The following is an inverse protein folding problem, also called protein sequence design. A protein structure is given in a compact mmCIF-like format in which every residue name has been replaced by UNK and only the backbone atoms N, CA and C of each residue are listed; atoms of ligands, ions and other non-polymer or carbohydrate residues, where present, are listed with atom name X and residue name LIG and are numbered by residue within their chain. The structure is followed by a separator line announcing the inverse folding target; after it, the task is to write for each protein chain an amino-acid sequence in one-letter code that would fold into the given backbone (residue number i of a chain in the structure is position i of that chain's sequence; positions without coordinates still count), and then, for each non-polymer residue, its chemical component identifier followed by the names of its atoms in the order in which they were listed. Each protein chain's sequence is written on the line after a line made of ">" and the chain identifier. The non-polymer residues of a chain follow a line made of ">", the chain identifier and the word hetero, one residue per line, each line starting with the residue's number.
data_IF_620106093174
#
_entry.id   IF_620106093174
#
_cell.length_a   1.000
_cell.length_b   1.000
_cell.length_c   1.000
_cell.angle_alpha   90.00
_cell.angle_beta   90.00
_cell.angle_gamma   90.00
#
_symmetry.space_group_name_H-M   'P 1'
#
loop_
_entity.id
_entity.type
_entity.pdbx_description
1 polymer ?
#
# COMPACT_ATOMS: atom_id res chain seq x y z
N UNK A 1 -5.17 -36.37 -45.46
CA UNK A 1 -5.60 -34.81 -44.59
C UNK A 1 -5.01 -33.99 -45.71
N UNK A 2 -4.63 -34.16 -47.02
CA UNK A 2 -4.67 -33.62 -48.22
C UNK A 2 -6.15 -33.20 -49.17
N UNK A 3 -7.74 -33.41 -48.59
CA UNK A 3 -8.14 -33.15 -49.68
C UNK A 3 -9.02 -31.52 -48.89
N UNK A 4 -8.70 -31.77 -47.55
CA UNK A 4 -9.21 -30.36 -47.24
C UNK A 4 -8.06 -28.74 -47.70
N UNK A 5 -6.78 -29.03 -48.53
CA UNK A 5 -5.99 -27.94 -48.72
C UNK A 5 -6.50 -27.30 -49.81
N UNK A 6 -7.17 -27.90 -50.42
CA UNK A 6 -8.01 -27.53 -51.91
C UNK A 6 -8.89 -26.53 -51.62
N UNK A 7 -9.74 -26.38 -50.11
CA UNK A 7 -10.38 -25.67 -49.89
C UNK A 7 -10.30 -24.26 -49.28
N UNK A 8 -8.91 -24.57 -48.56
CA UNK A 8 -8.18 -23.16 -48.37
C UNK A 8 -7.97 -22.59 -49.21
N UNK A 9 -6.98 -23.14 -50.15
CA UNK A 9 -6.62 -22.27 -51.49
C UNK A 9 -7.44 -21.74 -52.40
N UNK A 10 -8.73 -22.05 -52.30
CA UNK A 10 -9.14 -21.57 -53.25
C UNK A 10 -10.14 -20.01 -53.22
N UNK A 11 -11.03 -19.23 -53.83
CA UNK A 11 -11.44 -18.32 -53.80
C UNK A 11 -12.47 -17.97 -52.72
N UNK A 12 -13.27 -19.58 -52.46
CA UNK A 12 -14.34 -19.53 -51.52
C UNK A 12 -13.88 -19.30 -49.86
N UNK A 13 -12.47 -20.39 -50.12
CA UNK A 13 -11.83 -20.26 -48.59
C UNK A 13 -11.17 -18.97 -48.26
N UNK A 14 -10.93 -18.47 -48.96
CA UNK A 14 -10.24 -16.81 -48.39
C UNK A 14 -11.15 -16.27 -48.48
N UNK A 15 -12.03 -15.95 -49.10
CA UNK A 15 -13.32 -14.98 -48.52
C UNK A 15 -13.68 -15.51 -47.44
N UNK A 16 -14.04 -16.82 -46.92
CA UNK A 16 -14.40 -17.31 -45.94
C UNK A 16 -13.66 -16.63 -44.38
N UNK A 17 -12.11 -16.94 -45.09
CA UNK A 17 -11.12 -16.22 -44.04
C UNK A 17 -11.30 -14.70 -43.73
N UNK A 18 -11.14 -13.90 -45.08
CA UNK A 18 -11.16 -12.92 -44.84
C UNK A 18 -12.63 -12.54 -44.48
N UNK A 19 -13.50 -13.37 -44.43
CA UNK A 19 -14.75 -12.52 -43.73
C UNK A 19 -15.03 -13.27 -42.58
N UNK A 20 -14.33 -14.09 -42.04
CA UNK A 20 -13.72 -14.36 -40.51
C UNK A 20 -12.99 -13.65 -39.69
N UNK A 21 -11.98 -13.58 -40.65
CA UNK A 21 -11.17 -12.18 -39.92
C UNK A 21 -11.94 -10.89 -39.88
N UNK A 22 -12.55 -10.25 -40.88
CA UNK A 22 -13.54 -9.18 -40.48
C UNK A 22 -14.46 -9.06 -39.27
N UNK A 23 -15.11 -9.88 -39.62
CA UNK A 23 -15.94 -10.23 -37.93
C UNK A 23 -15.13 -10.10 -36.86
N UNK A 24 -14.27 -11.24 -36.74
CA UNK A 24 -13.02 -11.16 -35.62
C UNK A 24 -12.68 -10.18 -35.38
N UNK A 25 -12.34 -8.71 -36.56
CA UNK A 25 -11.92 -8.06 -36.55
C UNK A 25 -12.78 -6.77 -35.34
N UNK A 26 -14.12 -6.78 -36.38
CA UNK A 26 -14.76 -5.71 -35.92
C UNK A 26 -15.70 -6.29 -34.43
N UNK A 27 -15.16 -6.91 -34.04
CA UNK A 27 -15.79 -7.99 -32.52
C UNK A 27 -14.60 -7.30 -31.90
N UNK A 28 -13.36 -7.64 -32.17
CA UNK A 28 -12.38 -6.70 -31.45
C UNK A 28 -12.60 -5.33 -31.39
N UNK A 29 -12.84 -4.66 -32.29
CA UNK A 29 -12.85 -3.60 -32.00
C UNK A 29 -14.02 -2.68 -31.38
N UNK A 30 -15.01 -3.26 -31.36
CA UNK A 30 -16.44 -3.51 -31.40
C UNK A 30 -16.11 -3.37 -29.64
N UNK A 31 -15.31 -4.66 -29.35
CA UNK A 31 -15.08 -5.36 -27.78
C UNK A 31 -14.05 -4.24 -26.99
N UNK A 32 -13.49 -3.27 -28.20
CA UNK A 32 -12.32 -2.44 -27.44
C UNK A 32 -12.73 -1.29 -26.64
N UNK A 33 -11.76 -1.17 -25.45
CA UNK A 33 -12.68 -0.44 -24.09
C UNK A 33 -12.38 1.07 -25.22
N UNK A 34 -13.07 2.09 -24.64
CA UNK A 34 -13.01 3.54 -24.79
C UNK A 34 -12.02 3.59 -24.35
N UNK A 35 -11.23 5.18 -25.73
CA UNK A 35 -9.71 5.27 -25.02
C UNK A 35 -10.12 5.89 -23.63
N UNK A 36 -8.97 6.39 -22.83
CA UNK A 36 -8.93 6.87 -21.64
C UNK A 36 -8.86 8.21 -21.53
N UNK A 37 -10.06 9.32 -21.83
CA UNK A 37 -10.05 10.07 -21.88
C UNK A 37 -9.46 10.72 -20.55
N UNK A 38 -8.46 11.60 -20.57
CA UNK A 38 -7.92 12.25 -19.20
C UNK A 38 -8.67 13.43 -18.79
N UNK A 39 -9.02 13.60 -17.67
CA UNK A 39 -9.68 14.59 -17.22
C UNK A 39 -9.66 15.62 -17.49
N UNK A 40 -8.05 15.91 -17.61
CA UNK A 40 -7.62 17.21 -17.69
C UNK A 40 -6.24 17.07 -18.69
N UNK A 41 -5.97 18.20 -19.57
CA UNK A 41 -5.10 17.88 -21.04
C UNK A 41 -3.81 17.59 -20.31
N UNK A 42 -3.11 16.93 -20.42
CA UNK A 42 -1.88 16.36 -19.48
C UNK A 42 -0.52 16.66 -19.79
N UNK A 43 -0.97 18.01 -21.17
CA UNK A 43 -0.17 19.05 -21.30
C UNK A 43 -0.28 20.91 -20.58
N UNK A 44 -1.55 20.87 -20.07
CA UNK A 44 -2.08 21.56 -19.02
C UNK A 44 -2.51 21.40 -17.90
N UNK A 45 -1.99 20.28 -17.03
CA UNK A 45 -2.09 19.42 -15.75
C UNK A 45 -2.55 20.63 -14.52
N UNK A 46 -1.55 22.20 -14.58
CA UNK A 46 -1.66 23.29 -13.66
C UNK A 46 -2.18 24.30 -14.22
N UNK A 47 -2.55 25.16 -13.56
CA UNK A 47 -2.54 26.85 -13.80
C UNK A 47 -2.02 27.64 -13.19
N UNK A 48 -0.99 28.75 -13.23
CA UNK A 48 -0.37 29.36 -12.68
C UNK A 48 -0.88 30.55 -11.90
N UNK A 49 -0.76 30.67 -10.63
CA UNK A 49 -0.94 31.37 -9.53
C UNK A 49 -0.93 32.90 -9.72
N UNK A 50 -1.85 33.55 -9.68
CA UNK A 50 -1.46 35.45 -9.35
C UNK A 50 -0.55 35.56 -8.55
N UNK A 51 0.52 35.96 -8.99
CA UNK A 51 1.91 36.23 -7.79
C UNK A 51 3.11 36.15 -8.66
N UNK A 52 3.80 37.06 -7.40
CA UNK A 52 6.01 36.80 -8.11
C UNK A 52 6.00 35.59 -8.44
N UNK A 53 5.80 34.45 -7.31
CA UNK A 53 6.50 33.06 -7.07
C UNK A 53 6.38 32.06 -7.96
N UNK A 54 5.43 32.19 -9.09
CA UNK A 54 5.35 31.24 -9.88
C UNK A 54 4.77 29.83 -9.54
N UNK A 55 3.59 29.74 -8.39
CA UNK A 55 2.95 29.18 -8.03
C UNK A 55 1.97 28.58 -8.57
N UNK A 56 1.52 27.71 -8.61
CA UNK A 56 0.61 26.74 -9.49
C UNK A 56 -0.38 26.14 -8.76
N UNK A 57 -1.66 26.07 -9.33
CA UNK A 57 -2.72 25.04 -8.80
C UNK A 57 -3.32 24.21 -9.73
N UNK A 58 -3.53 23.17 -8.89
CA UNK A 58 -4.43 21.75 -10.16
C UNK A 58 -5.86 22.25 -10.62
N UNK A 59 -5.66 21.86 -12.06
CA UNK A 59 -7.13 22.27 -12.83
C UNK A 59 -7.86 21.27 -12.59
N UNK A 60 -8.51 20.86 -11.33
CA UNK A 60 -9.36 20.05 -11.01
C UNK A 60 -10.04 20.73 -9.49
N UNK A 61 -9.69 21.88 -9.08
CA UNK A 61 -10.33 22.44 -8.17
C UNK A 61 -9.97 24.21 -8.33
N UNK A 62 -10.71 24.57 -7.79
CA UNK A 62 -11.23 26.33 -8.00
C UNK A 62 -10.06 26.88 -7.65
N UNK A 63 -10.01 27.75 -8.02
CA UNK A 63 -8.49 28.98 -7.43
C UNK A 63 -9.23 29.28 -6.39
N UNK A 64 -7.59 29.45 -4.93
CA UNK A 64 -8.08 29.76 -3.70
C UNK A 64 -8.32 28.83 -2.78
N UNK A 65 -9.18 27.78 -3.31
CA UNK A 65 -10.09 26.77 -2.36
C UNK A 65 -8.68 25.29 -2.35
N UNK A 66 -8.52 24.95 -1.58
CA UNK A 66 -7.75 23.40 -1.39
C UNK A 66 -8.84 22.77 -1.12
N UNK A 67 -8.21 21.68 -1.77
CA UNK A 67 -9.17 19.94 -1.05
C UNK A 67 -8.68 19.35 0.10
N UNK A 68 -9.46 19.65 1.01
CA UNK A 68 -8.83 19.05 2.23
C UNK A 68 -9.65 17.60 2.33
N UNK A 69 -10.75 16.79 2.13
CA UNK A 69 -11.19 15.90 1.89
C UNK A 69 -12.44 15.43 0.62
N UNK A 70 -12.40 14.56 0.64
CA UNK A 70 -13.52 13.89 -0.52
C UNK A 70 -14.77 13.36 -0.21
N UNK A 71 -14.45 13.36 1.60
CA UNK A 71 -15.61 12.59 2.07
C UNK A 71 -15.78 13.20 3.44
N UNK A 72 -17.08 13.45 4.02
CA UNK A 72 -17.34 14.43 5.34
C UNK A 72 -16.93 13.37 6.42
N UNK A 73 -16.84 11.94 6.45
CA UNK A 73 -17.22 11.30 7.18
C UNK A 73 -15.68 9.92 6.93
N UNK A 74 -14.87 11.12 6.49
CA UNK A 74 -13.18 10.23 6.29
C UNK A 74 -12.44 11.56 6.09
N UNK A 75 -12.53 12.12 7.22
CA UNK A 75 -11.26 13.23 7.75
C UNK A 75 -10.05 12.94 8.06
N UNK A 76 -10.04 11.53 8.85
CA UNK A 76 -9.12 11.15 9.81
C UNK A 76 -8.37 9.60 9.42
N UNK A 77 -7.45 9.00 9.19
CA UNK A 77 -7.22 7.71 9.70
C UNK A 77 -7.70 6.83 9.97
N UNK A 78 -8.26 6.81 11.26
CA UNK A 78 -9.23 6.58 12.31
C UNK A 78 -10.86 6.42 11.38
N UNK A 79 -11.06 6.91 11.17
CA UNK A 79 -12.45 7.29 10.25
C UNK A 79 -12.75 6.37 8.89
N UNK A 80 -11.52 6.63 8.16
CA UNK A 80 -11.50 5.97 6.98
C UNK A 80 -11.98 4.33 6.77
N UNK A 81 -11.11 3.94 7.96
CA UNK A 81 -11.62 2.46 8.26
C UNK A 81 -12.95 2.30 8.36
N UNK A 82 -13.87 2.83 9.19
CA UNK A 82 -15.25 2.49 9.28
C UNK A 82 -16.00 3.00 7.82
N UNK A 83 -15.75 4.08 7.20
CA UNK A 83 -15.82 4.27 6.05
C UNK A 83 -15.98 3.25 4.96
N UNK A 84 -14.75 2.85 5.23
CA UNK A 84 -14.62 1.37 3.98
C UNK A 84 -15.44 0.17 4.35
N UNK A 85 -15.84 -0.06 5.27
CA UNK A 85 -16.47 -1.50 5.89
C UNK A 85 -18.16 -0.78 6.00
N UNK A 86 -18.44 0.35 5.77
CA UNK A 86 -19.86 1.21 5.33
C UNK A 86 -20.45 0.57 3.98
N UNK A 87 -19.22 1.40 3.00
CA UNK A 87 -19.39 1.66 1.52
C UNK A 87 -18.91 -0.17 0.93
N UNK A 88 -18.68 -0.47 1.27
CA UNK A 88 -17.96 -2.23 1.20
C UNK A 88 -19.06 -3.03 1.63
N UNK A 89 -20.21 -2.71 2.26
CA UNK A 89 -20.77 -3.11 3.05
C UNK A 89 -20.21 -4.81 3.95
N UNK A 90 -19.29 -4.26 4.15
CA UNK A 90 -18.11 -5.43 5.45
C UNK A 90 -17.74 -6.38 3.93
N UNK A 91 -16.98 -6.02 3.16
CA UNK A 91 -16.60 -6.75 2.22
C UNK A 91 -15.25 -7.26 2.28
N UNK A 92 -14.32 -7.76 1.98
CA UNK A 92 -12.90 -8.22 2.08
C UNK A 92 -12.32 -6.69 2.59
N UNK A 93 -11.25 -6.60 3.12
CA UNK A 93 -10.44 -5.45 3.50
C UNK A 93 -8.71 -5.73 3.36
N UNK A 94 -8.58 -7.07 4.30
CA UNK A 94 -7.16 -7.29 4.06
C UNK A 94 -6.82 -8.76 4.27
N UNK A 95 -6.01 -9.05 2.76
CA UNK A 95 -5.90 -10.23 2.49
C UNK A 95 -4.33 -10.70 2.24
N UNK A 96 -3.77 -11.37 3.09
CA UNK A 96 -2.52 -12.39 2.87
C UNK A 96 -3.06 -14.40 2.55
N UNK A 97 -1.52 -14.03 2.29
CA UNK A 97 -1.23 -16.12 1.48
C UNK A 97 -1.02 -16.59 3.13
N UNK A 98 -1.64 -17.42 3.53
CA UNK A 98 -0.98 -18.28 4.32
C UNK A 98 0.41 -19.58 4.42
N UNK A 99 0.72 -19.58 2.86
CA UNK A 99 1.84 -20.28 2.56
C UNK A 99 2.49 -20.08 1.23
N UNK A 100 3.39 -19.91 0.34
CA UNK A 100 3.67 -19.48 -0.09
C UNK A 100 3.00 -20.07 -1.84
N UNK A 101 2.55 -21.27 -1.92
CA UNK A 101 1.86 -21.60 -2.55
C UNK A 101 0.21 -21.91 -2.63
N UNK A 102 -0.34 -20.90 -1.50
CA UNK A 102 -1.73 -21.32 -1.12
C UNK A 102 -2.47 -19.76 -1.48
N UNK A 103 -3.93 -19.90 -1.46
CA UNK A 103 -4.49 -18.76 -2.23
C UNK A 103 -4.53 -17.66 -1.19
N UNK A 104 -4.80 -16.69 -1.46
CA UNK A 104 -5.33 -15.41 -0.88
C UNK A 104 -6.41 -15.75 0.27
N UNK A 105 -6.43 -15.67 1.22
CA UNK A 105 -7.26 -15.21 2.49
C UNK A 105 -7.66 -14.07 2.84
N UNK A 106 -8.96 -13.53 3.03
CA UNK A 106 -9.39 -11.91 3.67
C UNK A 106 -9.80 -12.42 4.92
N UNK A 107 -9.39 -10.90 5.58
CA UNK A 107 -10.16 -10.65 6.55
C UNK A 107 -11.60 -9.43 6.03
N UNK A 108 -12.59 -9.64 6.40
CA UNK A 108 -13.68 -8.88 5.81
C UNK A 108 -13.29 -7.04 6.89
N UNK A 109 -13.97 -6.42 6.93
CA UNK A 109 -13.58 -4.76 7.30
C UNK A 109 -13.90 -5.36 9.02
N UNK A 110 -15.27 -5.31 8.95
CA UNK A 110 -15.68 -5.80 10.79
C UNK A 110 -14.50 -6.64 11.41
N UNK A 111 -14.30 -7.43 10.94
CA UNK A 111 -12.96 -8.48 11.07
C UNK A 111 -11.67 -7.60 11.61
N UNK A 112 -11.13 -6.93 10.41
CA UNK A 112 -10.10 -6.40 11.15
C UNK A 112 -10.43 -4.73 12.26
N UNK A 113 -11.64 -4.34 11.49
CA UNK A 113 -12.26 -3.58 12.92
C UNK A 113 -12.02 -3.77 14.21
N UNK A 114 -12.28 -5.42 14.32
CA UNK A 114 -12.47 -5.80 15.74
C UNK A 114 -10.93 -6.57 16.22
N UNK A 115 -10.11 -6.31 15.41
CA UNK A 115 -8.69 -6.82 15.60
C UNK A 115 -7.83 -5.59 15.91
N UNK A 116 -8.47 -4.14 15.38
CA UNK A 116 -8.01 -3.03 16.05
C UNK A 116 -8.23 -2.28 17.27
N UNK A 117 -9.51 -3.21 17.45
CA UNK A 117 -9.95 -2.90 18.92
C UNK A 117 -9.30 -3.53 19.89
N UNK A 118 -9.00 -4.82 19.31
CA UNK A 118 -8.48 -6.18 20.61
C UNK A 118 -7.18 -5.12 20.60
N UNK A 119 -6.20 -5.31 19.29
CA UNK A 119 -4.48 -4.63 19.94
C UNK A 119 -4.92 -3.76 20.45
N UNK A 120 -5.45 -2.48 20.19
CA UNK A 120 -5.35 -0.95 20.60
C UNK A 120 -5.67 -1.38 22.10
N UNK A 121 -6.85 -1.98 22.66
CA UNK A 121 -7.13 -2.18 24.04
C UNK A 121 -6.00 -2.91 24.87
N UNK A 122 -5.37 -3.99 23.83
CA UNK A 122 -3.76 -4.84 24.39
C UNK A 122 -2.71 -3.64 25.08
N UNK A 123 -2.70 -2.16 23.72
CA UNK A 123 -1.71 -1.75 24.15
C UNK A 123 -2.23 -1.10 25.20
N UNK A 124 -3.03 -0.32 25.36
CA UNK A 124 -3.37 0.17 26.60
C UNK A 124 -3.22 -0.63 28.05
N UNK A 125 -3.57 -2.05 28.22
CA UNK A 125 -3.72 -3.24 29.12
C UNK A 125 -1.70 -3.19 29.42
N UNK A 126 -1.26 -2.78 28.52
CA UNK A 126 0.46 -3.04 28.49
C UNK A 126 1.01 -1.79 28.90
N UNK A 127 0.18 -0.60 29.23
CA UNK A 127 1.31 0.46 29.54
C UNK A 127 1.13 1.72 28.66
N UNK A 128 0.57 1.42 27.39
CA UNK A 128 0.73 2.50 26.48
C UNK A 128 -0.31 3.61 26.90
N UNK A 129 0.04 4.90 26.49
CA UNK A 129 -0.71 5.72 26.77
C UNK A 129 -1.86 6.47 25.64
N UNK A 130 -2.80 6.59 25.46
CA UNK A 130 -3.28 7.36 24.63
C UNK A 130 -2.66 8.95 23.87
N UNK A 131 -3.17 9.61 23.17
CA UNK A 131 -2.50 10.75 22.50
C UNK A 131 -1.47 10.93 21.80
N UNK A 132 -1.21 12.32 21.61
CA UNK A 132 -0.22 12.51 20.70
C UNK A 132 1.58 12.57 21.03
N UNK A 133 1.28 12.38 22.44
CA UNK A 133 2.97 12.32 22.87
C UNK A 133 2.91 11.10 23.06
N UNK A 134 2.21 10.00 22.44
CA UNK A 134 2.66 7.89 22.17
C UNK A 134 3.00 8.19 21.25
N UNK A 135 4.67 7.26 20.66
CA UNK A 135 4.90 7.29 19.51
C UNK A 135 5.20 5.81 19.94
N UNK A 136 4.96 4.96 18.61
CA UNK A 136 4.89 4.00 18.14
C UNK A 136 5.65 3.45 17.13
N UNK A 137 6.86 2.73 17.28
CA UNK A 137 7.59 2.27 16.27
C UNK A 137 6.87 1.27 15.88
N UNK A 138 7.34 1.19 14.38
CA UNK A 138 6.98 -0.07 13.36
C UNK A 138 7.88 -0.47 12.40
N UNK A 139 8.61 -1.46 12.96
CA UNK A 139 9.71 -2.19 12.27
C UNK A 139 9.50 -3.39 11.22
N UNK A 140 8.67 -3.32 9.96
CA UNK A 140 8.13 -4.24 9.69
C UNK A 140 7.85 -4.59 8.10
N UNK A 141 7.87 -5.82 7.66
CA UNK A 141 7.27 -5.79 6.40
C UNK A 141 5.94 -6.07 6.54
N UNK A 142 5.46 -5.00 4.95
CA UNK A 142 3.53 -5.07 5.06
C UNK A 142 2.99 -6.70 4.88
N UNK A 143 2.28 -6.34 5.82
CA UNK A 143 1.76 -7.45 6.18
C UNK A 143 -0.01 -6.88 7.12
N UNK A 144 -0.86 -7.90 7.57
CA UNK A 144 -2.17 -7.54 8.18
C UNK A 144 -1.71 -7.36 9.48
N UNK A 145 -0.97 -7.43 10.03
CA UNK A 145 -0.24 -7.00 11.63
C UNK A 145 0.20 -5.35 12.03
N UNK A 146 0.83 -5.11 10.31
CA UNK A 146 1.95 -3.84 10.26
C UNK A 146 0.14 -2.92 10.15
N UNK A 147 -1.04 -3.23 9.52
CA UNK A 147 -2.05 -2.35 9.10
C UNK A 147 -2.86 -2.24 10.41
N UNK A 148 -2.86 -3.72 11.40
CA UNK A 148 -3.65 -3.52 12.62
C UNK A 148 -3.30 -2.60 13.21
N UNK A 149 -1.79 -2.63 13.41
CA UNK A 149 -1.02 -1.71 14.73
C UNK A 149 -1.29 -0.03 14.08
N UNK A 150 -1.30 0.20 12.75
CA UNK A 150 -1.25 1.29 12.32
C UNK A 150 -2.69 2.10 13.06
N UNK A 151 -3.80 1.23 12.34
CA UNK A 151 -5.65 1.67 12.74
C UNK A 151 -5.50 1.11 14.10
N UNK A 152 -4.69 0.49 14.96
CA UNK A 152 -5.10 0.62 16.58
C UNK A 152 -4.26 1.77 17.08
N UNK A 153 -3.31 2.47 16.59
CA UNK A 153 -2.47 3.38 16.87
C UNK A 153 -3.52 4.79 16.70
N UNK A 154 -3.92 4.79 15.79
CA UNK A 154 -4.88 5.84 15.44
C UNK A 154 -6.08 5.51 16.50
N UNK A 155 -6.53 4.97 16.64
CA UNK A 155 -7.57 4.51 17.71
C UNK A 155 -7.50 4.98 18.96
N UNK A 156 -6.15 5.08 19.46
CA UNK A 156 -5.50 5.73 20.62
C UNK A 156 -5.14 7.55 20.47
N UNK A 157 -5.32 7.82 19.21
CA UNK A 157 -4.50 9.41 18.96
C UNK A 157 -3.02 9.05 19.20
N UNK A 158 -2.45 7.96 19.15
CA UNK A 158 -1.12 7.98 19.21
C UNK A 158 -0.63 8.09 17.41
N UNK A 159 1.03 8.13 17.82
CA UNK A 159 1.55 8.75 16.09
C UNK A 159 2.56 7.42 15.91
N UNK A 160 2.42 6.75 14.56
CA UNK A 160 3.50 5.96 14.05
C UNK A 160 4.70 6.34 14.00
N UNK A 161 5.70 5.43 13.85
CA UNK A 161 6.69 6.11 13.53
C UNK A 161 7.30 4.78 13.09
N UNK A 162 7.16 4.91 11.36
CA UNK A 162 7.70 3.19 10.72
C UNK A 162 9.43 3.41 10.22
N UNK A 163 10.16 2.27 10.52
CA UNK A 163 11.14 2.44 10.74
C UNK A 163 11.43 1.34 9.68
N UNK A 164 12.44 1.63 8.39
CA UNK A 164 12.42 0.67 7.33
C UNK A 164 13.89 -0.12 6.86
N UNK A 165 13.79 -0.99 6.44
CA UNK A 165 14.93 -1.89 6.63
C UNK A 165 16.01 -1.36 5.56
N UNK A 166 16.29 -0.76 4.80
CA UNK A 166 16.66 -0.14 4.41
C UNK A 166 17.98 0.62 4.90
N UNK A 167 17.62 1.35 5.83
CA UNK A 167 18.20 2.69 6.71
C UNK A 167 18.80 2.30 7.49
N UNK A 168 19.25 0.61 7.92
CA UNK A 168 20.29 -0.23 8.81
C UNK A 168 19.99 0.32 10.33
N UNK A 169 20.87 -0.76 10.99
CA UNK A 169 20.38 -0.74 12.54
C UNK A 169 21.21 0.26 13.30
N UNK A 170 21.89 1.60 12.45
CA UNK A 170 22.08 2.78 13.80
C UNK A 170 20.91 3.80 13.26
N UNK A 171 20.76 3.66 12.24
CA UNK A 171 19.89 4.58 11.49
C UNK A 171 18.47 4.44 12.37
N UNK A 172 17.81 3.34 12.42
CA UNK A 172 16.85 2.89 13.46
C UNK A 172 16.84 3.34 14.93
N UNK A 173 17.97 2.69 15.38
CA UNK A 173 18.30 3.14 16.94
C UNK A 173 17.94 4.63 17.03
N UNK A 174 19.13 5.40 16.23
CA UNK A 174 18.43 6.91 16.39
C UNK A 174 17.67 7.56 16.47
N UNK A 175 16.27 7.36 14.98
CA UNK A 175 15.13 7.16 15.11
C UNK A 175 13.96 6.85 16.37
N UNK A 176 14.54 5.64 16.91
CA UNK A 176 13.89 5.12 18.27
C UNK A 176 13.96 6.13 19.44
N UNK A 177 15.53 6.71 19.37
CA UNK A 177 16.00 7.56 20.83
C UNK A 177 15.34 8.97 20.40
N UNK A 178 15.49 9.17 19.51
CA UNK A 178 15.15 10.80 18.96
C UNK A 178 13.60 10.86 19.40
N UNK A 179 12.71 10.04 18.90
CA UNK A 179 11.00 10.01 18.83
C UNK A 179 10.78 9.77 20.11
N UNK A 180 11.39 9.65 21.19
CA UNK A 180 11.36 8.91 22.52
C UNK A 180 10.33 7.55 22.59
N UNK A 181 10.41 6.66 21.20
CA UNK A 181 9.51 5.53 21.44
C UNK A 181 9.85 4.66 22.65
N UNK A 182 8.62 3.88 22.98
CA UNK A 182 8.78 2.83 24.22
C UNK A 182 8.35 2.03 23.88
N UNK A 183 7.44 1.38 22.98
CA UNK A 183 7.02 -0.09 22.00
C UNK A 183 7.42 0.43 20.52
N UNK A 184 8.14 -0.92 20.33
CA UNK A 184 8.21 -1.23 19.14
C UNK A 184 7.03 -2.40 18.20
N UNK A 185 6.89 -2.49 17.29
CA UNK A 185 6.59 -3.85 16.83
C UNK A 185 7.63 -4.41 15.85
N UNK A 186 7.49 -5.42 15.61
CA UNK A 186 8.61 -6.08 15.01
C UNK A 186 7.94 -7.43 14.45
N UNK A 187 7.65 -7.24 13.03
CA UNK A 187 7.66 -8.94 12.00
C UNK A 187 8.67 -9.74 12.76
N UNK A 188 9.63 -9.97 12.83
CA UNK A 188 10.81 -11.24 13.23
C UNK A 188 11.54 -11.14 14.48
N UNK A 189 12.16 -12.19 14.35
CA UNK A 189 13.13 -12.48 15.29
C UNK A 189 14.77 -11.60 14.73
N UNK A 190 15.25 -11.16 13.37
CA UNK A 190 16.38 -10.46 12.89
C UNK A 190 16.18 -8.90 13.11
N UNK A 191 14.64 -8.56 13.31
CA UNK A 191 14.42 -7.22 13.67
C UNK A 191 14.57 -6.77 15.23
N UNK A 192 14.10 -7.93 15.77
CA UNK A 192 14.38 -7.64 17.50
C UNK A 192 15.60 -7.85 17.81
N UNK A 193 16.53 -8.61 16.88
CA UNK A 193 18.37 -8.61 17.53
C UNK A 193 19.01 -7.34 17.20
N UNK A 194 18.41 -6.68 15.44
CA UNK A 194 18.99 -5.57 15.56
C UNK A 194 18.90 -4.49 16.36
N UNK A 195 17.54 -4.41 17.34
CA UNK A 195 17.21 -3.38 17.78
C UNK A 195 18.01 -3.58 19.56
N UNK A 196 18.21 -5.06 19.67
CA UNK A 196 18.87 -5.16 21.17
C UNK A 196 20.09 -5.32 21.33
N UNK A 197 20.63 -4.94 19.62
CA UNK A 197 21.79 -4.64 19.39
C UNK A 197 22.50 -3.42 19.81
N UNK A 198 21.74 -2.66 19.48
CA UNK A 198 21.72 -0.99 19.45
C UNK A 198 21.04 -0.47 21.19
N UNK A 199 20.57 -1.54 22.22
CA UNK A 199 19.68 -1.17 23.23
C UNK A 199 20.33 0.25 24.22
N UNK A 200 21.73 0.10 24.07
CA UNK A 200 22.45 1.26 24.70
C UNK A 200 22.13 2.45 24.21
N UNK A 201 21.63 2.66 23.07
CA UNK A 201 21.54 4.14 21.98
C UNK A 201 20.07 4.48 22.15
N UNK A 202 18.67 3.15 23.01
CA UNK A 202 17.84 3.61 22.70
C UNK A 202 16.95 3.24 24.42
N UNK A 203 17.80 4.11 25.17
CA UNK A 203 17.42 3.99 26.98
C UNK A 203 15.78 4.13 27.26
N UNK A 204 15.19 4.85 26.57
CA UNK A 204 13.31 4.70 26.90
C UNK A 204 12.47 3.87 26.45
N UNK A 205 13.28 2.67 25.42
CA UNK A 205 12.51 1.15 24.83
C UNK A 205 12.39 0.71 25.94
N UNK A 206 11.06 0.49 26.03
CA UNK A 206 10.97 -0.56 27.30
C UNK A 206 10.03 -1.83 26.81
N UNK A 207 9.95 -2.16 25.38
CA UNK A 207 9.19 -2.50 25.06
C UNK A 207 8.87 -3.25 23.62
N UNK A 208 8.65 -4.41 22.98
CA UNK A 208 8.88 -5.08 21.43
C UNK A 208 7.87 -5.96 21.69
N UNK A 209 7.21 -5.67 20.75
CA UNK A 209 6.07 -6.61 20.21
C UNK A 209 5.93 -7.59 19.21
N UNK A 210 6.33 -8.46 18.96
CA UNK A 210 6.62 -9.81 17.91
C UNK A 210 5.59 -10.26 17.38
N UNK A 211 5.45 -9.84 15.45
CA UNK A 211 4.28 -10.93 15.27
C UNK A 211 4.49 -12.76 14.71
N UNK A 212 5.53 -12.56 14.40
CA UNK A 212 6.28 -14.40 14.66
C UNK A 212 7.15 -14.66 15.63
N UNK A 213 6.87 -15.63 15.78
CA UNK A 213 7.58 -16.68 16.84
C UNK A 213 9.02 -16.51 17.34
N UNK A 214 10.01 -15.78 18.02
CA UNK A 214 11.02 -16.06 18.31
C UNK A 214 11.64 -17.06 19.56
N UNK A 215 12.74 -17.06 19.22
CA UNK A 215 13.49 -18.16 20.12
C UNK A 215 14.03 -17.61 21.68
N UNK A 216 13.57 -19.13 22.51
CA UNK A 216 14.01 -18.64 24.08
C UNK A 216 15.14 -17.81 24.22
N UNK A 217 15.89 -18.13 23.72
CA UNK A 217 17.33 -17.30 24.32
C UNK A 217 17.24 -15.71 23.94
N UNK A 218 16.70 -15.63 22.40
CA UNK A 218 16.05 -13.89 22.63
C UNK A 218 15.21 -13.62 23.54
N UNK A 219 14.32 -14.06 23.85
CA UNK A 219 13.60 -13.83 24.64
C UNK A 219 14.21 -13.48 25.86
N UNK A 220 15.18 -14.52 26.57
CA UNK A 220 15.83 -14.16 27.80
C UNK A 220 16.35 -13.22 27.96
N UNK A 221 17.57 -12.59 26.28
CA UNK A 221 18.39 -11.60 26.13
C UNK A 221 17.47 -10.24 26.02
N UNK A 222 16.30 -10.32 25.85
CA UNK A 222 15.42 -8.94 25.79
C UNK A 222 14.97 -8.71 27.66
N UNK A 223 14.72 -9.35 28.07
CA UNK A 223 14.44 -9.54 30.01
C UNK A 223 16.12 -9.35 30.60
N UNK A 224 16.77 -9.59 30.07
CA UNK A 224 18.33 -9.16 30.81
C UNK A 224 18.86 -7.91 30.51
N UNK A 225 18.14 -7.43 29.24
CA UNK A 225 18.38 -5.91 28.56
C UNK A 225 17.43 -5.07 29.38
N UNK A 226 16.44 -5.57 29.99
CA UNK A 226 15.08 -4.79 30.69
C UNK A 226 14.07 -4.11 29.54
N UNK A 227 14.05 -5.11 28.39
CA UNK A 227 13.06 -4.63 27.38
C UNK A 227 11.90 -6.23 28.04
N UNK A 228 10.75 -5.83 27.64
CA UNK A 228 9.24 -6.18 28.06
C UNK A 228 9.78 -7.11 26.75
N UNK A 229 9.38 -8.78 26.28
CA UNK A 229 8.91 -8.85 24.95
C UNK A 229 7.34 -9.37 25.24
N UNK A 230 6.86 -9.01 23.82
CA UNK A 230 5.39 -9.46 24.26
C UNK A 230 4.80 -10.22 22.46
N UNK A 231 4.15 -11.18 22.42
CA UNK A 231 3.86 -11.67 21.07
C UNK A 231 2.24 -10.79 20.61
N UNK A 232 2.37 -10.80 19.20
CA UNK A 232 1.44 -9.26 18.85
C UNK A 232 -0.18 -10.38 19.46
N UNK A 233 -0.44 -11.56 19.18
CA UNK A 233 -1.62 -12.25 19.47
C UNK A 233 -1.96 -12.34 20.82
N UNK A 234 -0.93 -12.41 21.59
CA UNK A 234 -1.41 -12.28 23.08
C UNK A 234 -1.91 -10.71 23.77
N UNK A 235 -1.02 -9.59 22.96
CA UNK A 235 -1.47 -8.29 22.78
C UNK A 235 -2.62 -8.27 22.68
N UNK A 236 -3.35 -8.92 21.23
CA UNK A 236 -5.08 -8.54 20.99
C UNK A 236 -5.83 -9.44 21.92
N UNK A 237 -5.54 -11.12 22.62
CA UNK A 237 -6.01 -11.37 23.55
C UNK A 237 -6.21 -10.73 24.75
N UNK A 238 -5.34 -10.16 25.17
CA UNK A 238 -5.30 -9.02 26.39
C UNK A 238 -5.94 -8.25 26.46
N UNK A 239 -6.04 -7.60 25.39
CA UNK A 239 -7.39 -6.45 24.95
C UNK A 239 -8.27 -6.96 24.52
N UNK A 240 -8.75 -8.37 24.27
CA UNK A 240 -10.15 -8.46 24.04
C UNK A 240 -10.71 -8.57 25.62
N UNK A 241 -10.09 -8.98 26.11
CA UNK A 241 -10.56 -9.10 27.93
C UNK A 241 -10.55 -7.90 28.64
N UNK A 242 -9.90 -6.82 28.17
CA UNK A 242 -9.75 -5.67 28.92
C UNK A 242 -9.72 -4.31 27.18
N UNK A 243 -11.01 -4.40 27.42
CA UNK A 243 -11.21 -3.42 26.29
C UNK A 243 -11.53 -1.98 26.59
N UNK A 244 -10.73 -1.08 25.94
CA UNK A 244 -10.61 0.43 26.30
C UNK A 244 -11.57 0.84 25.30
N UNK A 245 -12.09 2.64 25.65
CA UNK A 245 -12.41 2.92 24.87
C UNK A 245 -11.63 3.99 23.83
N UNK A 246 -12.54 4.38 22.63
CA UNK A 246 -11.43 4.78 21.42
C UNK A 246 -11.02 6.57 21.85
N UNK A 247 -9.66 6.77 21.84
CA UNK A 247 -9.75 7.93 21.58
C UNK A 247 -9.21 8.84 20.15
N UNK A 248 -10.28 9.36 19.59
CA UNK A 248 -10.16 9.59 17.96
C UNK A 248 -9.29 10.61 17.40
N UNK A 249 -8.42 10.53 16.86
CA UNK A 249 -7.72 11.79 16.32
C UNK A 249 -8.77 12.77 15.51
N UNK A 250 -7.98 14.15 15.62
CA UNK A 250 -8.93 15.32 14.78
C UNK A 250 -8.06 15.24 13.77
N UNK A 251 -8.19 15.83 12.27
CA UNK A 251 -7.59 16.67 10.98
C UNK A 251 -6.03 16.94 11.31
N UNK A 252 -5.75 17.47 12.19
CA UNK A 252 -4.57 18.64 12.71
C UNK A 252 -3.86 17.87 13.51
N UNK A 253 -4.25 16.52 14.18
CA UNK A 253 -3.50 16.10 14.96
C UNK A 253 -2.04 15.15 13.96
N UNK A 254 -1.35 14.83 14.58
CA UNK A 254 0.28 14.09 13.70
C UNK A 254 -0.25 12.58 13.79
N UNK A 255 -0.33 11.88 12.44
CA UNK A 255 -0.57 10.28 12.37
C UNK A 255 0.38 9.81 12.33
N UNK A 256 1.87 10.06 11.21
CA UNK A 256 2.63 9.56 11.46
C UNK A 256 4.05 10.44 11.07
N UNK A 257 4.87 9.83 11.89
CA UNK A 257 6.59 11.04 11.14
C UNK A 257 7.40 9.80 10.58
N UNK A 258 7.11 10.52 9.68
CA UNK A 258 7.96 9.50 8.40
C UNK A 258 9.46 10.11 8.18
N UNK A 259 10.78 9.04 8.64
CA UNK A 259 12.13 9.82 8.47
C UNK A 259 12.40 9.15 6.95
N UNK A 260 13.67 10.23 6.92
CA UNK A 260 14.02 10.21 5.44
C UNK A 260 15.66 10.38 5.53
N UNK A 261 16.48 9.87 4.75
CA UNK A 261 17.53 9.82 4.87
C UNK A 261 18.23 11.30 4.26
N UNK A 262 18.25 12.26 4.96
CA UNK A 262 18.96 13.50 4.94
C UNK A 262 20.03 13.55 3.90
N UNK A 263 19.81 14.61 3.38
CA UNK A 263 21.72 14.32 2.28
C UNK A 263 22.94 15.04 3.65
N UNK A 264 22.76 14.99 4.64
CA UNK A 264 23.94 15.47 5.62
C UNK A 264 24.07 14.93 6.74
N UNK A 265 24.08 13.26 7.12
CA UNK A 265 24.13 12.32 7.89
C UNK A 265 22.67 12.22 8.39
N UNK A 266 22.05 11.99 9.53
CA UNK A 266 20.92 11.34 10.59
C UNK A 266 19.60 11.87 9.63
N UNK A 267 19.17 11.17 9.76
CA UNK A 267 17.65 10.60 9.23
C UNK A 267 16.50 11.74 9.60
N UNK A 268 15.72 12.41 8.75
CA UNK A 268 15.12 13.47 9.41
C UNK A 268 13.71 13.52 9.43
N UNK A 269 13.26 13.39 10.59
CA UNK A 269 11.56 13.05 11.03
C UNK A 269 11.02 14.02 10.05
N UNK A 270 9.75 13.53 9.17
CA UNK A 270 8.24 15.02 8.84
C UNK A 270 7.20 14.49 9.33
N UNK A 271 6.67 15.26 10.14
CA UNK A 271 5.51 15.03 10.56
C UNK A 271 4.38 15.10 9.88
N UNK A 272 3.54 14.29 9.38
CA UNK A 272 2.56 14.06 8.60
C UNK A 272 1.05 13.96 9.46
N UNK A 273 0.06 15.07 9.27
CA UNK A 273 -1.37 15.08 9.75
C UNK A 273 -2.06 13.90 9.47
N UNK A 274 -3.10 13.70 10.13
CA UNK A 274 -4.51 12.79 9.54
C UNK A 274 -4.88 13.78 8.21
N UNK A 275 -5.16 15.11 8.21
CA UNK A 275 -5.28 15.88 7.52
C UNK A 275 -4.49 15.90 6.21
N UNK A 276 -3.68 15.66 6.76
CA UNK A 276 -2.41 16.15 5.26
C UNK A 276 -2.56 14.90 4.30
N UNK A 277 -2.53 13.55 5.03
CA UNK A 277 -2.61 12.21 4.63
C UNK A 277 -4.40 12.32 3.92
N UNK A 278 -4.94 12.48 4.40
CA UNK A 278 -6.78 12.40 3.72
C UNK A 278 -6.79 13.55 2.19
N UNK A 279 -5.93 14.65 2.43
CA UNK A 279 -6.61 15.95 1.69
C UNK A 279 -5.18 14.77 0.55
N UNK A 280 -4.28 14.49 0.54
CA UNK A 280 -3.19 13.51 -0.58
C UNK A 280 -4.10 12.77 -0.88
N UNK A 281 -4.62 11.73 -0.86
CA UNK A 281 -5.53 10.87 -1.16
C UNK A 281 -6.57 11.04 -1.81
N UNK A 282 -7.23 12.08 -0.95
CA UNK A 282 -8.78 13.07 -1.52
C UNK A 282 -8.22 13.23 -3.40
N UNK A 283 -6.89 14.42 -3.22
CA UNK A 283 -6.90 15.19 -4.70
C UNK A 283 -6.69 13.61 -5.70
N UNK A 284 -5.65 12.28 -5.00
CA UNK A 284 -5.64 11.22 -5.75
C UNK A 284 -6.83 10.62 -6.54
N UNK A 285 -7.94 10.44 -5.68
CA UNK A 285 -9.54 10.10 -6.52
C UNK A 285 -10.00 10.99 -6.91
N UNK A 286 -10.07 12.38 -6.77
CA UNK A 286 -10.21 12.98 -7.62
C UNK A 286 -9.58 13.21 -8.81
N UNK A 287 -8.05 13.06 -9.22
CA UNK A 287 -7.71 13.31 -10.37
C UNK A 287 -7.90 12.13 -11.06
N UNK A 288 -8.32 10.86 -10.27
CA UNK A 288 -9.00 9.10 -10.87
C UNK A 288 -10.33 9.43 -11.91
N UNK A 289 -11.06 10.08 -11.19
CA UNK A 289 -12.65 10.07 -11.42
C UNK A 289 -12.97 9.15 -11.68
N UNK A 290 -13.80 8.67 -12.42
CA UNK A 290 -14.29 7.89 -12.84
C UNK A 290 -14.05 6.54 -12.60
N UNK A 291 -12.69 6.21 -13.09
CA UNK A 291 -11.32 5.30 -13.18
C UNK A 291 -10.63 4.98 -11.17
N UNK A 292 -11.35 5.74 -10.70
CA UNK A 292 -10.73 5.80 -9.34
C UNK A 292 -11.44 4.42 -8.69
N UNK A 293 -10.62 4.37 -7.43
CA UNK A 293 -10.99 2.67 -6.57
C UNK A 293 -12.57 2.68 -6.59
N UNK A 294 -13.19 1.29 -6.69
CA UNK A 294 -14.32 0.97 -5.68
C UNK A 294 -14.30 0.03 -5.00
N UNK A 295 -15.17 -0.52 -4.32
CA UNK A 295 -15.51 -1.82 -3.66
C UNK A 295 -15.22 -2.81 -4.11
N UNK A 296 -15.02 -2.86 -5.35
CA UNK A 296 -14.88 -4.25 -5.39
C UNK A 296 -13.53 -4.59 -6.06
N UNK A 297 -12.29 -3.28 -6.18
CA UNK A 297 -11.68 -3.04 -6.48
C UNK A 297 -10.06 -3.38 -5.46
N UNK A 298 -8.92 -4.18 -5.83
CA UNK A 298 -8.42 -5.24 -4.67
C UNK A 298 -6.68 -4.28 -5.27
N UNK A 299 -6.30 -4.00 -4.11
CA UNK A 299 -4.29 -3.58 -4.88
C UNK A 299 -3.55 -4.52 -3.92
N UNK A 300 -2.56 -4.49 -4.95
CA UNK A 300 -1.64 -5.79 -4.41
C UNK A 300 -0.63 -4.75 -3.43
N UNK A 301 -0.46 -5.00 -2.27
CA UNK A 301 0.63 -4.32 -1.68
C UNK A 301 1.78 -4.64 -0.87
N UNK A 302 3.08 -3.67 -1.79
CA UNK A 302 4.77 -5.05 -1.91
C UNK A 302 5.16 -3.20 -1.78
N UNK A 303 5.02 -2.33 -2.00
CA UNK A 303 5.97 -1.28 -1.63
C UNK A 303 6.21 -0.82 -0.18
N UNK A 304 7.18 -0.58 0.69
CA UNK A 304 7.17 -0.66 2.15
C UNK A 304 6.20 0.27 2.60
N UNK A 305 5.54 -0.15 3.43
CA UNK A 305 4.55 0.84 4.21
C UNK A 305 5.31 1.96 5.10
N UNK A 306 6.53 1.70 5.11
CA UNK A 306 7.08 2.68 5.88
C UNK A 306 7.41 3.93 5.11
N UNK A 307 7.20 3.93 3.29
CA UNK A 307 7.11 4.76 2.81
C UNK A 307 5.43 5.40 2.46
N UNK A 308 5.27 6.55 2.21
CA UNK A 308 4.15 7.28 2.04
C UNK A 308 3.83 7.08 0.61
N UNK A 309 4.22 6.54 -0.48
CA UNK A 309 3.10 6.39 -1.34
C UNK A 309 2.25 5.08 -1.71
N UNK A 310 3.06 3.90 -0.47
CA UNK A 310 1.91 2.67 -0.37
C UNK A 310 0.69 3.29 0.02
N UNK A 311 1.33 3.71 1.23
CA UNK A 311 0.01 4.34 2.30
C UNK A 311 -0.99 5.28 1.66
N UNK A 312 -0.76 6.16 1.05
CA UNK A 312 -1.69 7.12 0.34
C UNK A 312 -2.41 6.22 -0.80
N UNK A 313 -1.92 5.09 -1.37
CA UNK A 313 -2.38 4.55 -2.63
C UNK A 313 -3.34 3.42 -1.43
N UNK A 314 -3.15 2.24 -0.38
CA UNK A 314 -4.20 2.33 0.20
C UNK A 314 -5.46 2.64 1.15
N UNK A 315 -4.51 4.22 1.58
CA UNK A 315 -5.85 4.65 1.95
C UNK A 315 -6.82 5.46 0.44
N UNK A 316 -6.45 5.53 -0.39
CA UNK A 316 -7.04 5.75 -1.52
C UNK A 316 -8.61 4.40 -1.70
N UNK A 317 -8.17 3.44 -1.73
CA UNK A 317 -8.80 1.97 -2.00
C UNK A 317 -9.69 1.28 -0.46
N UNK A 318 -9.18 2.07 0.65
CA UNK A 318 -10.21 1.64 1.78
C UNK A 318 -11.21 3.31 1.80
N UNK A 319 -10.77 4.36 1.88
CA UNK A 319 -11.85 5.11 1.63
C UNK A 319 -12.91 4.83 0.14
N UNK A 320 -12.68 3.82 -0.37
CA UNK A 320 -13.84 3.42 -1.49
C UNK A 320 -14.79 1.90 -1.27
N UNK A 321 -13.81 1.23 0.04
CA UNK A 321 -14.00 0.26 0.45
C UNK A 321 -13.54 -0.63 -0.30
N UNK A 322 -12.80 -0.54 -1.02
CA UNK A 322 -12.04 -1.75 -1.44
C UNK A 322 -10.86 -2.88 -0.82
N UNK A 323 -10.28 -3.79 -1.37
CA UNK A 323 -9.47 -4.60 -0.81
C UNK A 323 -7.67 -4.79 -0.33
N UNK A 324 -7.27 -4.71 0.12
CA UNK A 324 -5.07 -4.77 -0.05
C UNK A 324 -4.75 -6.16 -0.11
N UNK A 325 -4.42 -6.95 -0.77
CA UNK A 325 -3.77 -8.25 -0.53
C UNK A 325 -2.03 -8.16 -0.55
N UNK A 326 -1.92 -8.33 0.73
CA UNK A 326 0.00 -8.40 0.93
C UNK A 326 1.09 -9.14 -0.20
N UNK A 327 1.70 -8.65 -0.60
CA UNK A 327 2.75 -9.62 -1.20
C UNK A 327 3.48 -10.37 0.10
N UNK A 328 3.92 -11.75 -0.80
CA UNK A 328 5.15 -12.63 0.43
C UNK A 328 6.85 -11.74 0.68
N UNK A 329 6.54 -10.30 0.83
CA UNK A 329 7.76 -9.76 1.22
C UNK A 329 9.06 -10.12 0.18
N UNK A 330 9.04 -10.97 -0.87
CA UNK A 330 9.97 -11.09 -1.71
C UNK A 330 9.73 -11.06 -3.02
N UNK A 331 10.38 -10.02 -3.74
CA UNK A 331 10.67 -9.33 -5.03
C UNK A 331 10.51 -10.39 -6.25
N UNK A 332 11.17 -11.78 -5.78
CA UNK A 332 11.01 -12.45 -6.79
C UNK A 332 9.88 -13.22 -7.21
N UNK A 333 8.94 -12.79 -6.08
CA UNK A 333 7.84 -13.64 -5.99
C UNK A 333 6.55 -12.93 -6.60
N UNK A 334 6.66 -11.29 -6.67
CA UNK A 334 5.68 -10.36 -6.91
C UNK A 334 5.04 -11.02 -7.84
N UNK A 335 5.78 -11.59 -9.13
CA UNK A 335 4.64 -12.03 -10.24
C UNK A 335 3.77 -13.00 -9.99
N UNK A 336 3.95 -13.98 -9.09
CA UNK A 336 3.32 -15.26 -8.66
C UNK A 336 2.13 -14.23 -7.70
N UNK A 337 2.39 -13.87 -7.09
CA UNK A 337 1.62 -13.22 -5.86
C UNK A 337 0.58 -12.15 -7.20
N UNK A 338 0.90 -10.98 -8.11
CA UNK A 338 -0.34 -10.80 -8.64
C UNK A 338 -0.86 -11.49 -9.40
N UNK A 339 -0.49 -12.85 -10.09
CA UNK A 339 -0.93 -13.90 -10.83
C UNK A 339 -2.05 -14.33 -10.15
N UNK A 340 -1.64 -14.81 -8.43
CA UNK A 340 -2.91 -15.36 -7.65
C UNK A 340 -4.15 -14.36 -6.93
N UNK A 341 -3.46 -13.17 -6.24
CA UNK A 341 -4.36 -12.32 -5.97
C UNK A 341 -5.47 -11.07 -7.11
N UNK A 342 -4.53 -11.18 -8.67
CA UNK A 342 -5.27 -10.91 -9.48
C UNK A 342 -5.71 -8.94 -9.21
N UNK A 343 -4.99 -8.29 -9.11
CA UNK A 343 -5.41 -7.18 -8.42
C UNK A 343 -5.68 -6.33 -9.57
N UNK A 344 -6.36 -5.49 -9.37
CA UNK A 344 -7.14 -4.44 -10.11
C UNK A 344 -6.55 -3.06 -10.18
N UNK A 345 -5.49 -2.51 -8.82
CA UNK A 345 -4.84 -1.67 -8.82
C UNK A 345 -3.60 -1.75 -7.81
N UNK A 346 -2.24 -1.66 -9.37
CA UNK A 346 -1.02 -1.97 -8.91
C UNK A 346 -0.60 -0.63 -8.62
N UNK A 347 0.36 -0.29 -7.30
CA UNK A 347 1.01 0.90 -7.44
C UNK A 347 2.60 0.53 -8.23
N UNK A 348 2.60 1.63 -9.01
CA UNK A 348 4.30 1.24 -9.48
C UNK A 348 5.05 2.57 -9.41
N UNK A 349 6.36 2.15 -9.75
CA UNK A 349 7.44 3.07 -9.51
C UNK A 349 8.54 3.03 -10.93
N UNK A 350 8.83 3.94 -11.28
CA UNK A 350 10.05 3.59 -12.39
C UNK A 350 10.71 2.48 -12.46
N UNK A 351 11.51 2.04 -11.34
CA UNK A 351 12.44 1.36 -11.11
C UNK A 351 12.17 -0.42 -11.43
N UNK A 352 10.48 -0.47 -11.05
CA UNK A 352 9.78 -1.86 -11.22
C UNK A 352 9.01 -2.02 -12.66
N UNK A 353 9.02 -0.61 -13.24
CA UNK A 353 8.87 -0.73 -14.67
C UNK A 353 9.85 -1.02 -15.48
N UNK A 354 10.97 -0.17 -15.45
CA UNK A 354 12.10 -0.72 -16.34
C UNK A 354 12.75 -2.28 -16.28
N UNK A 355 12.35 -2.93 -14.22
CA UNK A 355 12.68 -4.33 -14.47
C UNK A 355 11.84 -4.97 -15.62
N UNK A 356 10.38 -4.89 -15.66
CA UNK A 356 9.53 -5.22 -15.97
C UNK A 356 10.18 -5.26 -17.80
N UNK A 357 10.54 -4.49 -18.65
CA UNK A 357 10.77 -4.28 -19.57
C UNK A 357 11.87 -4.55 -19.93
N UNK A 358 12.82 -4.72 -19.24
CA UNK A 358 14.23 -5.22 -19.13
C UNK A 358 14.14 -6.38 -19.24
N UNK A 359 12.91 -7.44 -18.41
CA UNK A 359 12.68 -8.56 -18.54
C UNK A 359 11.97 -9.00 -19.96
N UNK A 360 10.81 -7.85 -20.47
CA UNK A 360 10.15 -8.55 -21.90
C UNK A 360 11.31 -8.36 -23.02
N UNK A 361 11.91 -7.24 -22.57
CA UNK A 361 13.35 -7.15 -23.85
C UNK A 361 14.19 -8.17 -23.82
N UNK A 362 14.91 -8.61 -22.71
CA UNK A 362 15.45 -9.86 -22.84
C UNK A 362 14.98 -11.19 -23.26
N UNK A 363 13.34 -11.18 -22.93
CA UNK A 363 13.10 -12.47 -23.70
C UNK A 363 12.37 -12.76 -25.21
N UNK A 364 12.65 -11.46 -25.92
CA UNK A 364 12.49 -11.39 -27.25
C UNK A 364 13.69 -10.78 -28.13
N UNK A 365 14.94 -10.61 -27.57
CA UNK A 365 16.01 -10.47 -28.09
C UNK A 365 16.41 -11.29 -28.80
N UNK A 366 16.29 -12.54 -28.51
CA UNK A 366 17.09 -13.96 -29.29
C UNK A 366 16.17 -14.38 -30.38
N UNK A 367 14.83 -13.79 -30.47
CA UNK A 367 13.97 -14.15 -31.85
C UNK A 367 13.57 -12.76 -32.52
N UNK A 368 13.73 -13.14 -33.91
CA UNK A 368 12.95 -11.58 -34.76
C UNK A 368 12.03 -11.80 -35.08
N UNK A 369 11.22 -12.84 -35.34
CA UNK A 369 9.53 -13.29 -35.10
C UNK A 369 8.87 -12.69 -33.63
N UNK A 370 9.52 -12.90 -32.39
CA UNK A 370 9.19 -12.47 -31.29
C UNK A 370 9.26 -11.21 -31.41
N UNK A 371 9.93 -10.27 -31.80
CA UNK A 371 10.15 -8.67 -31.47
C UNK A 371 9.22 -7.89 -32.80
N UNK A 372 9.01 -8.61 -33.53
CA UNK A 372 8.22 -8.26 -34.80
C UNK A 372 6.75 -8.32 -34.54
N UNK A 373 6.06 -9.42 -33.60
CA UNK A 373 4.72 -9.23 -32.99
C UNK A 373 5.25 -8.07 -32.11
N UNK A 374 6.08 -8.31 -30.90
CA UNK A 374 6.15 -7.33 -29.84
C UNK A 374 5.75 -6.02 -30.41
N UNK A 375 6.68 -5.41 -31.78
CA UNK A 375 6.78 -3.84 -32.16
C UNK A 375 5.29 -3.61 -32.84
N UNK A 376 4.88 -4.70 -33.67
CA UNK A 376 3.11 -4.75 -33.95
C UNK A 376 2.42 -4.33 -32.65
N UNK A 377 2.38 -5.03 -31.75
CA UNK A 377 1.38 -5.07 -30.67
C UNK A 377 1.66 -3.70 -29.78
N UNK A 378 3.10 -3.04 -29.61
CA UNK A 378 3.06 -1.82 -28.94
C UNK A 378 2.50 -0.92 -30.05
N UNK A 379 2.86 -1.02 -31.57
CA UNK A 379 2.61 0.36 -32.47
C UNK A 379 0.78 0.15 -32.33
N UNK A 380 0.47 -0.93 -32.21
CA UNK A 380 -1.38 -1.09 -31.99
C UNK A 380 -1.53 -0.26 -30.66
N UNK A 381 -1.20 -0.44 -29.34
CA UNK A 381 -1.42 0.21 -27.88
C UNK A 381 -1.21 1.71 -28.09
N UNK A 382 0.00 1.73 -28.42
CA UNK A 382 0.51 3.07 -28.45
C UNK A 382 -1.20 4.01 -29.88
N UNK A 383 -1.18 3.35 -30.72
CA UNK A 383 -2.21 4.11 -32.09
C UNK A 383 -3.53 4.17 -31.16
N UNK A 384 -3.79 3.36 -30.35
CA UNK A 384 -5.25 3.23 -29.42
C UNK A 384 -5.64 4.08 -27.96
N UNK A 385 -3.72 4.63 -27.64
CA UNK A 385 -3.58 5.62 -26.55
C UNK A 385 -4.06 7.03 -27.76
N UNK A 386 -3.56 7.22 -28.39
CA UNK A 386 -3.45 8.48 -28.97
C UNK A 386 -4.77 8.95 -29.84
N UNK A 387 -5.68 7.71 -29.85
CA UNK A 387 -7.08 8.05 -30.84
C UNK A 387 -8.02 8.43 -29.36
#
# INVERSE_FOLDING_TARGET
>A
MEDYLQYIGSVMGAAALSGATAVATSLYMSTLPPPLTPTVDINKQSKELPGPDGARSSRYYPDGKFLEYCFDDARTMYQLMHRGARVSGNGPCLGWRPSSDAEYEFLTYNQVLERIKNFSSGLVHYGTKSGQETFIGIYSQNSVEWVITEHSSYRLSAVIVPLYDTLGPHACSFIINQADIKTVICDNESKVKSILNEISNTPKLKQIIVVNNISDTLRVRAQTLGVQLLFFKDVEEAGKLHPCEAVPPTPPDVATVCYTSGTTGDPKGVLLTHGNIISCSSAVVLQMGVNGPKSSDCMISYLPLAHMLERVVEVTVYMTGGSVGFSQGNIKLLTDDIKTLRPTFIPAVPRLLNRIYDQIQNSVNGSRLKKWIMDMALSSKQSELER
#
